data_IF_528282385390
#
_entry.id   IF_528282385390
#
_cell.length_a   1.000
_cell.length_b   1.000
_cell.length_c   1.000
_cell.angle_alpha   90.00
_cell.angle_beta   90.00
_cell.angle_gamma   90.00
#
_symmetry.space_group_name_H-M   'P 1'
#
loop_
_entity.id
_entity.type
_entity.pdbx_description
1 polymer ?
#
# COMPACT_ATOMS: atom_id res chain seq x y z
N UNK A 1 -5.54 -5.68 13.82
CA UNK A 1 -6.13 -5.18 12.56
C UNK A 1 -7.33 -6.07 12.37
N UNK A 2 -8.25 -5.91 12.49
CA UNK A 2 -9.44 -6.59 11.74
C UNK A 2 -9.75 -6.20 9.83
N UNK A 3 -10.23 -7.20 9.77
CA UNK A 3 -10.57 -7.02 7.90
C UNK A 3 -11.36 -5.76 7.97
N UNK A 4 -12.26 -5.48 8.67
CA UNK A 4 -13.09 -4.23 8.44
C UNK A 4 -12.47 -3.15 8.53
N UNK A 5 -11.38 -2.88 9.77
CA UNK A 5 -10.67 -2.18 10.42
C UNK A 5 -9.86 -1.68 9.01
N UNK A 6 -8.80 -2.90 8.52
CA UNK A 6 -7.73 -2.59 7.76
C UNK A 6 -8.48 -2.62 6.28
N UNK A 7 -9.96 -2.55 5.51
CA UNK A 7 -10.53 -2.21 4.79
C UNK A 7 -10.89 -0.50 5.17
N UNK A 8 -11.50 -0.24 5.85
CA UNK A 8 -11.57 1.68 6.50
C UNK A 8 -10.06 2.02 6.63
N UNK A 9 -9.03 1.74 6.99
CA UNK A 9 -7.69 2.09 6.84
C UNK A 9 -7.26 2.64 5.36
N UNK A 10 -7.65 1.64 4.84
CA UNK A 10 -6.95 1.89 2.96
C UNK A 10 -7.90 2.88 2.20
N UNK A 11 -9.37 2.47 2.76
CA UNK A 11 -9.88 3.50 1.64
C UNK A 11 -9.77 5.11 2.08
N UNK A 12 -9.38 5.57 3.75
CA UNK A 12 -9.48 6.67 4.12
C UNK A 12 -8.06 7.38 3.37
N UNK A 13 -7.05 6.06 3.52
CA UNK A 13 -5.86 6.22 2.48
C UNK A 13 -5.79 6.23 0.94
N UNK A 14 -6.22 5.90 0.28
CA UNK A 14 -7.00 6.28 -0.72
C UNK A 14 -7.24 7.70 -1.27
N UNK A 15 -8.40 7.94 -0.32
CA UNK A 15 -9.26 9.49 -0.51
C UNK A 15 -8.35 10.66 -0.07
N UNK A 16 -7.20 9.96 1.01
CA UNK A 16 -6.16 10.89 1.13
C UNK A 16 -4.74 11.40 0.09
N UNK A 17 -5.04 10.50 -0.67
CA UNK A 17 -3.57 10.53 -1.60
C UNK A 17 -4.59 10.82 -3.02
N UNK A 18 -5.78 11.28 -3.06
CA UNK A 18 -6.72 11.80 -4.03
C UNK A 18 -6.95 10.14 -5.41
N UNK A 19 -6.69 9.28 -4.56
CA UNK A 19 -6.74 7.78 -5.65
C UNK A 19 -8.72 7.44 -5.56
N UNK A 20 -8.91 7.59 -6.94
CA UNK A 20 -10.40 6.76 -6.84
C UNK A 20 -10.47 5.24 -6.90
N UNK A 21 -11.05 4.60 -6.09
CA UNK A 21 -10.43 3.43 -5.78
C UNK A 21 -12.25 2.98 -4.79
N UNK A 22 -12.56 1.28 -5.06
CA UNK A 22 -12.80 0.72 -4.09
C UNK A 22 -12.55 -0.32 -2.99
N UNK A 23 -12.31 -0.41 -1.95
CA UNK A 23 -11.69 -1.66 -1.39
C UNK A 23 -12.73 -2.03 -0.77
N UNK A 24 -12.57 -4.06 -0.78
CA UNK A 24 -13.78 -4.56 -0.46
C UNK A 24 -12.43 -5.56 0.69
N UNK A 25 -13.41 -5.95 1.85
CA UNK A 25 -13.01 -7.43 2.39
C UNK A 25 -13.06 -8.14 1.41
N UNK A 26 -12.13 -9.31 1.72
CA UNK A 26 -11.85 -10.49 0.68
C UNK A 26 -11.36 -11.63 1.37
N UNK A 27 -11.78 -12.59 2.04
CA UNK A 27 -11.51 -13.79 2.90
C UNK A 27 -11.14 -12.70 4.31
N UNK A 28 -9.80 -12.76 4.71
CA UNK A 28 -8.99 -12.57 5.85
C UNK A 28 -8.43 -11.53 5.59
N UNK A 29 -8.57 -11.07 4.16
CA UNK A 29 -7.74 -9.35 4.03
C UNK A 29 -8.66 -8.20 3.27
N UNK A 30 -8.46 -8.00 2.73
CA UNK A 30 -8.53 -6.87 1.39
C UNK A 30 -8.40 -6.33 0.10
N UNK A 31 -9.35 -6.35 -0.85
CA UNK A 31 -8.87 -6.98 -1.73
C UNK A 31 -9.53 -5.02 -2.44
N UNK A 32 -8.14 -4.85 -3.76
CA UNK A 32 -8.70 -3.30 -4.30
C UNK A 32 -8.36 -3.38 -5.64
N UNK A 33 -8.85 -2.58 -6.99
CA UNK A 33 -7.88 -2.67 -7.91
C UNK A 33 -7.20 -1.12 -8.54
N UNK A 34 -5.73 -1.17 -8.29
CA UNK A 34 -4.74 -0.36 -8.50
C UNK A 34 -5.89 0.72 -10.11
N UNK A 35 -5.17 2.11 -10.15
CA UNK A 35 -5.41 2.99 -11.14
C UNK A 35 -5.32 2.62 -12.66
N UNK A 36 -4.32 1.91 -12.32
CA UNK A 36 -4.12 1.11 -13.64
C UNK A 36 -4.69 -0.06 -14.04
N UNK A 37 -5.73 -0.29 -13.33
CA UNK A 37 -6.19 -1.98 -13.69
C UNK A 37 -5.60 -2.94 -12.50
N UNK A 38 -4.80 -2.93 -12.10
CA UNK A 38 -3.76 -3.84 -11.42
C UNK A 38 -4.56 -4.47 -10.54
N UNK A 39 -4.17 -5.84 -9.99
CA UNK A 39 -5.54 -6.19 -9.12
C UNK A 39 -4.16 -6.13 -7.92
N UNK A 40 -4.66 -5.45 -6.62
CA UNK A 40 -4.33 -5.81 -5.39
C UNK A 40 -4.97 -6.44 -4.24
N UNK A 41 -4.01 -7.16 -3.80
CA UNK A 41 -4.81 -7.59 -2.03
C UNK A 41 -3.50 -7.31 -0.79
N UNK A 42 -4.25 -7.30 0.09
CA UNK A 42 -3.38 -6.96 1.20
C UNK A 42 -4.07 -8.05 2.09
N UNK A 43 -3.09 -8.85 2.27
CA UNK A 43 -3.58 -9.95 3.54
C UNK A 43 -2.89 -10.16 4.61
N UNK A 44 -3.16 -10.58 6.15
CA UNK A 44 -2.59 -10.79 7.20
C UNK A 44 -1.53 -12.17 6.78
N UNK A 45 -0.23 -11.97 7.64
CA UNK A 45 0.77 -12.73 7.52
C UNK A 45 0.19 -13.50 8.76
N UNK A 46 0.81 -14.96 8.14
CA UNK A 46 0.84 -15.92 9.42
C UNK A 46 2.05 -16.07 10.78
N UNK A 47 1.06 -16.52 11.57
CA UNK A 47 2.70 -16.61 13.01
C UNK A 47 3.62 -17.01 12.59
N UNK A 48 4.17 -17.45 11.73
CA UNK A 48 5.51 -18.39 11.51
C UNK A 48 5.83 -17.13 10.05
N UNK A 49 5.58 -16.38 9.94
CA UNK A 49 6.13 -14.91 9.14
C UNK A 49 6.70 -14.18 9.66
N UNK A 50 6.67 -14.32 10.93
CA UNK A 50 7.20 -12.67 12.17
C UNK A 50 8.31 -12.75 11.73
N UNK A 51 9.12 -10.80 11.42
CA UNK A 51 7.89 -9.99 11.89
C UNK A 51 7.18 -9.54 11.01
N UNK A 52 6.93 -10.31 9.85
CA UNK A 52 5.72 -9.75 8.34
C UNK A 52 4.39 -9.65 9.45
N UNK A 53 3.45 -8.69 9.20
CA UNK A 53 2.49 -8.64 9.73
C UNK A 53 1.31 -8.57 8.48
N UNK A 54 1.69 -8.18 7.19
CA UNK A 54 0.79 -7.94 6.11
C UNK A 54 1.62 -8.67 4.71
N UNK A 55 1.04 -9.11 4.18
CA UNK A 55 1.44 -9.30 2.64
C UNK A 55 0.43 -8.64 1.71
N UNK A 56 1.68 -7.52 0.94
CA UNK A 56 0.82 -6.70 -0.34
C UNK A 56 1.26 -7.31 -1.67
N UNK A 57 0.10 -7.92 -1.99
CA UNK A 57 0.24 -8.79 -3.56
C UNK A 57 -0.42 -8.18 -4.52
N UNK A 58 0.32 -8.66 -5.51
CA UNK A 58 0.20 -7.98 -7.27
C UNK A 58 0.10 -9.03 -7.98
N UNK A 59 -0.47 -9.36 -9.37
CA UNK A 59 0.47 -10.05 -10.19
C UNK A 59 1.88 -10.38 -10.54
N UNK A 60 2.37 -11.63 -10.07
CA UNK A 60 3.91 -11.66 -10.11
C UNK A 60 4.55 -11.17 -9.31
N UNK A 61 4.19 -10.49 -8.05
CA UNK A 61 4.73 -10.25 -7.36
C UNK A 61 3.96 -10.24 -5.44
N UNK A 62 5.12 -10.51 -4.61
CA UNK A 62 4.70 -10.24 -2.92
C UNK A 62 5.06 -9.50 -2.21
N UNK A 63 5.20 -8.55 -1.40
CA UNK A 63 5.64 -7.57 -0.73
C UNK A 63 5.36 -7.92 0.52
N UNK A 64 6.48 -8.01 1.71
CA UNK A 64 6.41 -8.02 3.18
C UNK A 64 6.05 -6.66 3.57
N UNK A 65 5.35 -6.57 4.96
CA UNK A 65 5.00 -5.45 5.21
C UNK A 65 4.94 -5.59 7.07
N UNK A 66 5.92 -5.08 7.61
CA UNK A 66 5.99 -5.08 8.82
C UNK A 66 5.65 -4.38 9.97
N UNK A 67 5.26 -3.23 9.41
CA UNK A 67 3.94 -2.01 9.97
C UNK A 67 3.29 -1.55 9.12
N UNK A 68 2.30 -0.77 9.69
CA UNK A 68 1.37 -0.17 9.21
C UNK A 68 1.67 1.17 8.23
N UNK A 69 3.03 1.74 8.57
CA UNK A 69 3.68 2.58 7.72
C UNK A 69 3.98 1.92 6.45
N UNK A 70 4.69 0.36 6.80
CA UNK A 70 5.65 -0.08 5.47
C UNK A 70 4.19 -0.82 4.80
N UNK A 71 3.20 -1.04 5.08
CA UNK A 71 1.84 -1.49 4.59
C UNK A 71 1.70 0.32 3.65
N UNK A 72 1.41 0.92 4.20
CA UNK A 72 0.44 1.85 3.48
C UNK A 72 1.59 2.57 2.28
N UNK A 73 3.22 2.86 2.84
CA UNK A 73 4.36 2.89 1.69
C UNK A 73 4.23 2.36 0.80
N UNK A 74 3.81 0.93 0.60
CA UNK A 74 3.74 0.20 -0.18
C UNK A 74 2.63 0.08 -1.50
N UNK A 75 1.41 0.30 -0.76
CA UNK A 75 -0.02 0.65 -1.26
C UNK A 75 0.03 1.84 -1.88
N UNK A 76 0.64 2.55 -1.59
CA UNK A 76 1.03 4.19 -2.42
C UNK A 76 1.80 4.15 -3.33
N UNK A 77 2.79 3.35 -3.41
CA UNK A 77 3.70 3.12 -4.52
C UNK A 77 2.92 2.09 -5.62
N UNK A 78 1.93 1.09 -4.93
CA UNK A 78 1.56 0.00 -6.28
C UNK A 78 0.46 0.99 -6.47
N UNK A 79 0.03 1.77 -6.03
CA UNK A 79 -1.75 2.84 -6.81
C UNK A 79 -1.45 3.81 -7.26
N UNK A 80 0.41 4.17 -7.88
CA UNK A 80 0.94 5.23 -8.38
C UNK A 80 0.71 6.37 -7.39
N UNK A 81 0.09 6.84 -6.47
CA UNK A 81 0.16 7.43 -5.55
C UNK A 81 1.52 8.24 -5.24
N UNK A 82 1.52 9.45 -6.19
CA UNK A 82 2.78 10.11 -5.88
C UNK A 82 3.83 9.91 -7.07
N UNK A 83 3.52 9.64 -8.25
CA UNK A 83 4.56 9.87 -9.96
C UNK A 83 4.07 11.27 -10.44
N UNK A 84 3.25 11.95 -9.43
CA UNK A 84 3.00 13.00 -10.28
C UNK A 84 4.44 13.91 -9.76
N UNK A 85 5.04 14.17 -10.88
CA UNK A 85 6.22 14.92 -10.53
C UNK A 85 7.27 14.85 -9.39
N UNK A 86 7.90 13.80 -9.32
CA UNK A 86 8.80 13.99 -7.78
C UNK A 86 9.79 15.01 -8.10
N UNK A 87 9.73 16.11 -7.33
CA UNK A 87 10.51 17.13 -7.29
C UNK A 87 11.33 16.15 -6.05
N UNK A 88 12.44 16.09 -7.27
CA UNK A 88 14.25 15.96 -6.39
C UNK A 88 13.99 17.01 -5.88
N UNK A 89 14.68 17.22 -4.47
CA UNK A 89 15.10 18.09 -3.98
C UNK A 89 16.50 17.75 -4.44
N UNK A 90 17.00 18.62 -5.41
CA UNK A 90 18.61 18.89 -5.43
C UNK A 90 19.05 19.57 -4.21
N UNK A 91 19.64 19.06 -3.29
CA UNK A 91 20.47 19.37 -2.40
C UNK A 91 21.80 20.38 -3.16
N UNK A 92 21.59 21.79 -3.12
CA UNK A 92 23.14 22.11 -3.54
C UNK A 92 24.19 21.90 -2.69
N UNK A 93 25.51 21.29 -2.99
CA UNK A 93 26.34 21.29 -2.78
C UNK A 93 27.32 22.24 -2.31
N UNK A 94 27.72 22.76 -0.71
CA UNK A 94 28.27 24.12 -0.79
C UNK A 94 29.44 24.21 -1.26
N UNK A 95 29.45 26.17 -1.59
CA UNK A 95 30.54 26.34 -2.41
C UNK A 95 32.36 25.91 -1.86
N UNK A 96 32.73 25.58 -2.78
CA UNK A 96 34.07 24.75 -1.86
C UNK A 96 34.81 26.05 -1.77
#
# INVERSE_FOLDING_TARGET
MTPPELRALVADALALWGVAGRVAVDGDGVALTAPDGTPLRVLPAGRADHPVRWWLERPGQRRPCTSVLGLLRGLRNAVGAGEAEARRLRVALPEA
#
